data_IF_326976531312
#
_entry.id   IF_326976531312
#
_cell.length_a   1.000
_cell.length_b   1.000
_cell.length_c   1.000
_cell.angle_alpha   90.00
_cell.angle_beta   90.00
_cell.angle_gamma   90.00
#
_symmetry.space_group_name_H-M   'P 1'
#
loop_
_entity.id
_entity.type
_entity.pdbx_description
1 polymer ?
#
# COMPACT_ATOMS: atom_id res chain seq x y z
N UNK A 1 11.57 13.44 8.09
CA UNK A 1 11.93 12.54 7.55
C UNK A 1 11.78 11.71 6.23
N UNK A 2 9.88 11.93 6.18
CA UNK A 2 9.41 10.93 4.84
C UNK A 2 9.20 11.81 3.65
N UNK A 3 9.68 13.24 3.55
CA UNK A 3 9.89 14.38 3.30
C UNK A 3 11.45 14.20 1.95
N UNK A 4 12.30 13.28 2.70
CA UNK A 4 13.75 13.01 1.94
C UNK A 4 13.12 11.61 1.28
N UNK A 5 12.44 11.17 2.09
CA UNK A 5 12.44 9.69 1.22
C UNK A 5 11.11 10.28 -0.02
N UNK A 6 10.75 10.88 0.05
CA UNK A 6 9.86 11.16 -1.00
C UNK A 6 10.16 12.09 -2.30
N UNK A 7 11.42 12.57 -1.72
CA UNK A 7 12.15 13.63 -2.51
C UNK A 7 13.47 12.70 -3.38
N UNK A 8 13.44 11.46 -2.35
CA UNK A 8 15.13 10.79 -3.59
C UNK A 8 13.94 9.99 -4.32
N UNK A 9 12.82 9.78 -4.45
CA UNK A 9 12.39 8.72 -5.29
C UNK A 9 11.89 9.42 -6.64
N UNK A 10 12.01 10.72 -6.86
CA UNK A 10 12.11 11.83 -7.90
C UNK A 10 12.74 11.60 -8.81
N UNK A 11 13.84 11.25 -8.76
CA UNK A 11 15.11 11.49 -9.58
C UNK A 11 16.47 10.27 -9.06
N UNK A 12 16.11 9.21 -8.32
CA UNK A 12 17.17 8.27 -8.62
C UNK A 12 16.83 7.72 -9.61
N UNK A 13 17.86 7.27 -10.31
CA UNK A 13 18.18 6.38 -11.50
C UNK A 13 18.24 4.97 -10.64
N UNK A 14 17.61 4.03 -11.21
CA UNK A 14 17.66 2.47 -10.38
C UNK A 14 19.09 1.86 -10.36
N UNK A 15 20.20 1.97 -9.70
CA UNK A 15 21.15 1.35 -9.99
C UNK A 15 21.83 -0.25 -9.69
N UNK A 16 20.78 -0.34 -8.37
CA UNK A 16 21.03 -2.06 -7.80
C UNK A 16 19.69 -3.15 -7.63
N UNK A 17 19.33 -4.19 -7.64
CA UNK A 17 18.22 -4.07 -7.53
C UNK A 17 18.88 -5.91 -6.07
N UNK A 18 19.08 -5.71 -5.41
CA UNK A 18 19.12 -7.10 -4.37
C UNK A 18 18.15 -8.00 -3.62
N UNK A 19 16.97 -7.96 -4.17
CA UNK A 19 15.65 -8.83 -3.84
C UNK A 19 15.49 -9.18 -5.48
N UNK A 20 15.05 -10.41 -5.83
CA UNK A 20 14.22 -10.87 -6.88
C UNK A 20 13.17 -10.09 -7.08
N UNK A 21 13.37 -9.70 -8.74
CA UNK A 21 12.45 -9.46 -9.44
C UNK A 21 10.77 -10.28 -9.05
N UNK A 22 10.63 -11.38 -9.03
CA UNK A 22 9.37 -11.86 -8.68
C UNK A 22 8.38 -11.58 -6.91
N UNK A 23 9.74 -11.31 -6.34
CA UNK A 23 9.43 -10.49 -4.67
C UNK A 23 8.65 -9.53 -5.37
N UNK A 24 9.31 -8.41 -5.87
CA UNK A 24 8.92 -6.99 -6.14
C UNK A 24 7.33 -6.84 -7.02
N UNK A 25 7.12 -7.51 -8.04
CA UNK A 25 6.33 -8.04 -8.89
C UNK A 25 4.95 -8.51 -7.89
N UNK A 26 5.71 -9.51 -7.08
CA UNK A 26 4.61 -10.05 -5.61
C UNK A 26 3.76 -8.86 -4.81
N UNK A 27 4.34 -8.40 -4.22
CA UNK A 27 4.36 -6.70 -3.52
C UNK A 27 3.39 -5.74 -4.76
N UNK A 28 3.66 -5.68 -5.70
CA UNK A 28 3.27 -4.63 -6.72
C UNK A 28 1.42 -5.35 -6.51
N UNK A 29 1.25 -6.32 -7.01
CA UNK A 29 0.33 -6.79 -7.21
C UNK A 29 -0.69 -6.92 -5.81
N UNK A 30 0.04 -7.33 -4.61
CA UNK A 30 -0.70 -7.51 -3.20
C UNK A 30 -0.91 -5.97 -2.88
N UNK A 31 -0.42 -5.16 -3.48
CA UNK A 31 -0.75 -3.29 -3.04
C UNK A 31 -1.79 -2.84 -4.18
N UNK A 32 -1.49 -3.42 -5.46
CA UNK A 32 -2.84 -2.94 -6.14
C UNK A 32 -3.97 -3.90 -5.76
N UNK A 33 -4.24 -5.02 -5.22
CA UNK A 33 -5.33 -5.63 -4.47
C UNK A 33 -5.68 -4.59 -3.30
N UNK A 34 -4.73 -4.53 -2.32
CA UNK A 34 -5.16 -4.04 -1.12
C UNK A 34 -5.63 -2.09 -1.66
N UNK A 35 -5.03 -1.41 -2.46
CA UNK A 35 -5.56 -0.05 -2.94
C UNK A 35 -7.23 -0.22 -3.32
N UNK A 36 -7.42 -1.16 -3.96
CA UNK A 36 -8.90 -1.65 -4.10
C UNK A 36 -9.91 -1.16 -3.08
N UNK A 37 -9.76 -2.23 -1.75
CA UNK A 37 -10.69 -1.86 -0.32
C UNK A 37 -10.19 -0.47 -0.14
N UNK A 38 -9.11 0.07 -0.21
CA UNK A 38 -8.73 1.22 0.43
C UNK A 38 -9.57 2.22 -0.02
N UNK A 39 -9.90 2.74 -1.82
CA UNK A 39 -10.58 3.52 -2.72
C UNK A 39 -12.20 3.01 -2.32
N UNK A 40 -12.77 1.88 -2.19
CA UNK A 40 -14.10 1.51 -1.82
C UNK A 40 -14.57 2.17 -0.08
N UNK A 41 -13.66 1.83 1.15
CA UNK A 41 -13.28 2.55 1.90
C UNK A 41 -13.43 4.31 1.93
N UNK A 42 -12.77 4.87 1.05
CA UNK A 42 -13.04 6.46 0.81
C UNK A 42 -14.71 6.58 -0.02
N UNK A 43 -15.09 5.84 -0.45
CA UNK A 43 -16.48 5.70 -1.24
C UNK A 43 -17.54 5.66 0.34
N UNK A 44 -17.34 4.74 1.08
CA UNK A 44 -17.96 5.10 2.43
C UNK A 44 -17.66 5.80 3.31
N UNK A 45 -16.71 6.34 3.47
CA UNK A 45 -16.21 7.56 3.99
C UNK A 45 -17.08 8.98 3.43
N UNK A 46 -17.28 8.89 2.26
CA UNK A 46 -17.35 9.90 1.23
C UNK A 46 -18.72 10.18 1.66
N UNK A 47 -19.60 8.95 1.66
CA UNK A 47 -21.22 8.77 1.23
C UNK A 47 -21.58 9.32 3.10
N UNK A 48 -20.77 8.49 3.60
CA UNK A 48 -21.03 8.98 5.65
C UNK A 48 -20.97 10.47 5.89
N UNK A 49 -20.38 11.63 4.67
CA UNK A 49 -19.79 12.53 4.98
C UNK A 49 -18.98 13.20 6.11
N UNK A 50 -17.84 11.76 6.46
CA UNK A 50 -17.07 12.14 7.60
C UNK A 50 -15.79 12.67 7.40
N UNK A 51 -16.33 14.21 6.87
CA UNK A 51 -14.85 15.41 6.51
C UNK A 51 -13.77 15.02 7.97
N UNK A 52 -13.64 15.37 9.08
CA UNK A 52 -12.43 14.99 9.37
C UNK A 52 -11.78 13.84 9.49
N UNK A 53 -11.80 12.83 8.58
CA UNK A 53 -11.00 11.86 8.24
C UNK A 53 -10.57 11.98 6.61
N UNK A 54 -10.90 12.92 5.93
CA UNK A 54 -10.59 13.14 4.63
C UNK A 54 -9.16 13.52 4.50
N UNK A 55 -8.71 13.90 5.39
CA UNK A 55 -7.37 14.60 5.29
C UNK A 55 -6.09 13.59 5.44
N UNK A 56 -6.19 12.97 6.64
CA UNK A 56 -5.75 11.56 7.19
C UNK A 56 -5.34 10.51 6.01
N UNK A 57 -7.23 10.49 5.91
CA UNK A 57 -7.11 9.23 4.75
C UNK A 57 -5.98 9.58 3.35
N UNK A 58 -6.40 10.99 2.32
CA UNK A 58 -5.92 11.35 1.59
C UNK A 58 -4.41 11.38 1.57
N UNK A 59 -3.82 12.09 2.54
CA UNK A 59 -2.16 11.68 2.97
C UNK A 59 -2.21 10.18 2.94
N UNK A 60 -2.33 9.37 3.95
CA UNK A 60 -2.16 8.09 3.97
C UNK A 60 -2.52 7.12 2.10
N UNK A 61 -3.28 7.93 1.40
CA UNK A 61 -3.59 7.17 -0.14
C UNK A 61 -2.28 7.97 -0.69
N UNK A 62 -1.64 9.09 -0.47
CA UNK A 62 -0.65 9.43 -1.13
C UNK A 62 0.69 8.97 -1.10
N UNK A 63 0.99 8.70 0.23
CA UNK A 63 1.84 7.76 0.52
C UNK A 63 2.20 6.34 -0.35
N UNK A 64 0.62 5.59 -0.22
CA UNK A 64 0.46 4.70 -0.63
C UNK A 64 0.55 4.52 -2.32
N UNK A 65 0.16 5.54 -3.01
CA UNK A 65 -0.10 5.73 -4.31
C UNK A 65 1.69 5.93 -4.83
N UNK A 66 2.64 6.89 -4.21
CA UNK A 66 4.07 6.95 -4.18
C UNK A 66 4.39 5.27 -4.23
N UNK A 67 4.25 4.76 -3.08
CA UNK A 67 4.89 3.39 -3.19
C UNK A 67 4.69 2.24 -4.48
N UNK A 68 3.22 2.46 -4.35
CA UNK A 68 2.73 1.90 -5.93
C UNK A 68 3.38 2.47 -7.34
N UNK A 69 4.09 3.79 -7.61
CA UNK A 69 4.52 4.55 -8.27
C UNK A 69 6.02 3.97 -8.63
N UNK A 70 6.58 3.75 -7.24
CA UNK A 70 8.08 3.42 -7.21
C UNK A 70 8.47 2.07 -7.82
N UNK A 71 7.39 1.47 -6.97
CA UNK A 71 7.15 -0.37 -7.63
C UNK A 71 6.94 -0.38 -8.99
N UNK A 72 6.33 0.28 -9.63
CA UNK A 72 6.18 0.67 -10.70
C UNK A 72 7.13 1.00 -12.04
N UNK A 73 7.96 1.67 -11.64
CA UNK A 73 8.65 2.31 -12.39
C UNK A 73 10.38 0.98 -11.79
N UNK A 74 10.69 0.51 -11.09
CA UNK A 74 11.29 -0.76 -11.19
C UNK A 74 11.07 -1.72 -11.38
N UNK A 75 9.91 -1.71 -11.52
CA UNK A 75 9.42 -3.26 -12.53
C UNK A 75 9.44 -3.02 -13.94
N UNK A 76 9.32 -1.66 -14.46
CA UNK A 76 9.33 -1.29 -15.89
C UNK A 76 7.93 -1.84 -16.18
N UNK A 77 6.89 -1.75 -15.29
CA UNK A 77 5.30 -1.99 -15.46
C UNK A 77 4.67 -0.04 -16.59
N UNK A 78 4.04 -0.58 -17.50
CA UNK A 78 2.84 0.43 -18.00
C UNK A 78 2.41 1.30 -16.80
N UNK A 79 1.65 2.53 -17.27
CA UNK A 79 0.84 3.10 -16.34
C UNK A 79 -0.87 2.18 -16.13
N UNK A 80 -0.76 1.86 -17.65
CA UNK A 80 -2.04 1.35 -17.38
C UNK A 80 -1.92 -0.24 -17.59
N UNK A 81 -1.31 -1.20 -17.07
CA UNK A 81 -1.03 -2.36 -16.12
C UNK A 81 -2.46 -2.03 -15.16
N UNK A 82 -3.06 -3.07 -15.82
CA UNK A 82 -4.24 -3.17 -14.40
C UNK A 82 -3.88 -4.56 -13.52
N UNK A 83 -4.09 -4.66 -12.72
CA UNK A 83 -3.90 -6.03 -11.94
C UNK A 83 -5.52 -6.68 -11.39
N UNK A 84 -6.17 -7.37 -11.97
CA UNK A 84 -7.52 -7.84 -11.02
C UNK A 84 -7.24 -7.78 -9.25
N UNK A 85 -8.21 -7.52 -8.79
CA UNK A 85 -8.37 -7.92 -7.29
C UNK A 85 -8.25 -9.50 -6.88
N UNK A 86 -7.20 -9.57 -5.89
CA UNK A 86 -6.71 -11.09 -5.62
C UNK A 86 -7.57 -11.60 -5.22
N UNK A 87 -8.09 -13.44 -5.20
CA UNK A 87 -9.08 -13.77 -4.22
C UNK A 87 -7.93 -14.08 -3.23
N UNK A 88 -8.62 -14.57 -2.12
CA UNK A 88 -7.67 -15.10 -1.07
C UNK A 88 -6.85 -16.13 -1.23
N UNK A 89 -7.13 -17.58 -2.44
CA UNK A 89 -6.01 -18.40 -2.43
C UNK A 89 -5.00 -17.51 -3.26
N UNK A 90 -4.85 -16.50 -4.17
CA UNK A 90 -4.62 -15.91 -4.76
C UNK A 90 -3.32 -14.96 -3.98
N UNK A 91 -3.74 -14.46 -3.27
CA UNK A 91 -3.30 -13.41 -2.18
C UNK A 91 -2.25 -14.42 -1.56
N UNK A 92 -2.64 -15.83 -0.63
CA UNK A 92 -1.56 -16.50 -0.20
C UNK A 92 -0.74 -16.92 -0.88
N UNK A 93 -0.82 -17.38 -2.24
CA UNK A 93 0.37 -17.86 -3.14
C UNK A 93 1.36 -16.48 -3.70
N UNK A 94 1.01 -15.24 -3.43
CA UNK A 94 1.75 -13.87 -3.78
C UNK A 94 2.61 -13.88 -2.25
N UNK A 95 1.81 -14.05 -0.78
CA UNK A 95 2.69 -13.78 0.05
C UNK A 95 3.50 -15.25 0.36
N UNK A 96 3.50 -15.98 -0.49
CA UNK A 96 4.26 -17.16 0.13
C UNK A 96 5.43 -16.96 -0.61
N UNK A 97 5.72 -16.50 -1.73
CA UNK A 97 6.78 -16.08 -2.40
C UNK A 97 7.75 -14.69 -1.93
N UNK A 98 7.20 -14.12 -0.63
CA UNK A 98 7.76 -12.85 0.22
C UNK A 98 8.70 -13.54 1.15
N UNK A 99 9.83 -12.67 1.11
CA UNK A 99 10.70 -13.15 2.39
C UNK A 99 9.59 -12.64 3.87
N UNK A 100 9.81 -13.31 4.63
CA UNK A 100 9.30 -13.75 5.84
C UNK A 100 8.74 -11.94 6.53
N UNK A 101 9.34 -11.17 6.92
CA UNK A 101 9.59 -10.18 7.43
C UNK A 101 8.59 -9.15 6.67
N UNK A 102 8.65 -9.64 5.10
CA UNK A 102 7.86 -8.61 4.10
C UNK A 102 6.55 -9.30 4.37
N UNK A 103 6.09 -11.00 4.63
CA UNK A 103 5.16 -11.40 3.99
C UNK A 103 4.34 -10.72 5.29
N UNK A 104 5.02 -10.92 6.52
CA UNK A 104 4.39 -10.64 7.89
C UNK A 104 3.73 -8.80 7.84
N UNK A 105 4.77 -8.40 7.18
CA UNK A 105 3.95 -6.70 7.31
C UNK A 105 2.86 -6.80 5.98
N UNK A 106 3.09 -7.41 4.74
CA UNK A 106 2.24 -7.75 3.66
C UNK A 106 0.97 -7.71 4.12
N UNK A 107 0.75 -8.94 4.92
CA UNK A 107 -0.64 -9.52 5.89
C UNK A 107 -1.18 -8.58 6.56
N UNK A 108 -0.27 -7.70 7.60
CA UNK A 108 -1.01 -6.54 8.57
C UNK A 108 -1.09 -5.66 7.49
N UNK A 109 -0.93 -5.58 6.66
CA UNK A 109 -1.59 -4.24 5.38
C UNK A 109 -2.79 -4.94 4.44
N UNK A 110 -3.02 -6.31 3.96
CA UNK A 110 -4.35 -6.38 4.16
C UNK A 110 -4.90 -6.56 4.67
N UNK A 111 -4.83 -7.02 6.01
CA UNK A 111 -6.06 -7.20 7.19
C UNK A 111 -6.41 -5.50 7.87
N UNK A 112 -5.17 -4.74 8.07
CA UNK A 112 -5.85 -3.21 8.22
C UNK A 112 -6.34 -2.27 7.35
N UNK A 113 -6.69 -2.85 5.64
CA UNK A 113 -7.10 -2.29 4.82
C UNK A 113 -8.74 -2.40 4.65
N UNK A 114 -8.92 -4.11 4.97
CA UNK A 114 -10.16 -4.47 5.55
C UNK A 114 -10.89 -4.65 6.18
N UNK A 115 -10.21 -3.94 7.56
CA UNK A 115 -10.73 -3.58 8.63
C UNK A 115 -11.28 -2.29 8.55
N UNK A 116 -10.61 -1.37 7.92
CA UNK A 116 -10.89 0.33 7.57
C UNK A 116 -12.12 0.07 6.40
N UNK A 117 -12.34 -0.92 5.92
CA UNK A 117 -13.20 -1.28 4.67
C UNK A 117 -14.40 -1.12 5.61
N UNK A 118 -14.43 -2.27 6.90
CA UNK A 118 -15.65 -2.17 7.92
C UNK A 118 -16.01 -1.19 8.64
N UNK A 119 -14.66 -0.53 9.13
CA UNK A 119 -15.27 0.78 10.12
C UNK A 119 -15.73 2.13 8.90
N UNK A 120 -15.31 1.90 7.71
CA UNK A 120 -15.63 3.35 7.24
C UNK A 120 -17.42 2.86 6.77
N UNK A 121 -18.00 1.87 6.61
CA UNK A 121 -19.06 1.52 6.23
C UNK A 121 -20.37 2.14 7.97
N UNK A 122 -19.69 1.45 9.09
CA UNK A 122 -20.49 2.11 10.49
C UNK A 122 -19.93 2.41 11.24
N UNK A 123 -18.17 2.67 11.65
CA UNK A 123 -17.90 2.82 12.71
C UNK A 123 -17.37 4.51 13.34
N UNK A 124 -17.39 4.81 14.44
CA UNK A 124 -17.22 6.03 14.65
C UNK A 124 -15.92 6.50 14.31
N UNK A 125 -15.81 8.00 13.89
CA UNK A 125 -14.56 8.77 13.27
C UNK A 125 -13.11 8.10 13.99
N UNK A 126 -13.01 8.63 14.90
CA UNK A 126 -11.51 7.85 15.99
C UNK A 126 -11.32 6.51 15.72
N UNK A 127 -12.19 5.80 15.45
CA UNK A 127 -11.78 4.29 14.97
C UNK A 127 -11.04 4.41 13.83
N UNK A 128 -11.58 5.21 12.85
CA UNK A 128 -11.63 5.06 11.54
C UNK A 128 -10.20 5.99 10.99
N UNK A 129 -9.70 7.10 12.18
CA UNK A 129 -8.63 7.95 12.39
C UNK A 129 -7.12 6.92 12.62
N UNK A 130 -7.46 6.39 13.79
CA UNK A 130 -6.63 4.69 13.82
C UNK A 130 -6.16 4.17 13.20
N UNK A 131 -7.25 3.80 12.47
CA UNK A 131 -7.19 2.68 11.54
C UNK A 131 -6.29 2.59 10.32
N UNK A 132 -6.21 4.39 9.92
CA UNK A 132 -5.47 5.19 8.31
C UNK A 132 -4.05 5.40 9.17
N UNK A 133 -4.14 5.76 10.30
CA UNK A 133 -2.85 5.66 11.01
C UNK A 133 -1.90 4.88 11.05
N UNK A 134 -2.84 3.38 11.65
CA UNK A 134 -1.98 2.11 11.41
C UNK A 134 -1.38 1.57 9.63
N UNK A 135 -2.37 2.28 9.19
CA UNK A 135 -1.69 1.71 7.69
C UNK A 135 -1.00 2.66 7.07
N UNK A 136 -0.88 3.77 7.31
CA UNK A 136 0.05 5.12 7.42
C UNK A 136 1.48 4.26 7.82
N UNK A 137 1.75 3.88 9.05
CA UNK A 137 2.81 3.07 9.52
C UNK A 137 2.95 2.16 8.77
N UNK A 138 2.46 1.18 8.39
CA UNK A 138 2.78 -0.33 7.21
C UNK A 138 2.83 0.36 6.02
N UNK A 139 2.49 1.13 5.65
CA UNK A 139 2.90 1.82 4.49
C UNK A 139 4.60 2.32 4.10
N UNK A 140 5.03 3.22 5.54
CA UNK A 140 5.89 3.80 5.69
C UNK A 140 7.11 2.26 5.70
N UNK A 141 6.83 1.42 6.36
CA UNK A 141 7.99 0.46 6.68
C UNK A 141 7.87 -0.33 5.12
N UNK A 142 6.65 -0.75 4.25
CA UNK A 142 6.94 -1.29 3.20
C UNK A 142 7.97 -0.49 2.52
N UNK A 143 7.33 1.04 2.62
CA UNK A 143 8.24 2.15 1.62
C UNK A 143 9.78 2.16 2.14
N UNK A 144 10.10 1.97 3.71
CA UNK A 144 11.45 1.83 3.71
C UNK A 144 12.13 0.39 3.28
N UNK A 145 11.60 -1.17 3.47
CA UNK A 145 12.22 -2.21 3.19
C UNK A 145 12.27 -1.87 1.35
N UNK A 146 11.17 -1.31 0.85
CA UNK A 146 11.28 -1.06 -0.99
C UNK A 146 12.81 -0.02 -1.53
N UNK A 147 13.28 0.91 -0.61
CA UNK A 147 14.11 1.50 -0.89
C UNK A 147 15.07 1.14 -0.62
N UNK A 148 15.15 0.10 0.32
CA UNK A 148 17.02 -0.44 1.07
C UNK A 148 16.76 -1.84 -0.32
N UNK A 149 15.61 -1.93 -0.82
CA UNK A 149 16.16 -3.37 -1.84
C UNK A 149 16.40 -2.69 -3.50
N UNK A 150 15.71 -2.02 -3.83
CA UNK A 150 16.10 -1.12 -5.02
C UNK A 150 17.02 0.50 -4.76
N UNK A 151 17.82 -0.02 -4.01
CA UNK A 151 18.91 1.06 -3.56
C UNK A 151 20.27 1.51 -4.98
#
# INVERSE_FOLDING_TARGET
MFKNVIARFRHKKIEEITVSIEVLRSVYKILHSVRKDLVESFYHIKDRKLREVYDYFAFMMLKYDKTLQFLRRALNEDLYTAYPRLTPQELEKELAILPMEMASTMRSLVQMAKLLKEFSIAASPPYINSAIKQLENIVEDIAKYLDRAIS
#
